data_IF_247382022780
#
_entry.id   IF_247382022780
#
_cell.length_a   1.000
_cell.length_b   1.000
_cell.length_c   1.000
_cell.angle_alpha   90.00
_cell.angle_beta   90.00
_cell.angle_gamma   90.00
#
_symmetry.space_group_name_H-M   'P 1'
#
loop_
_entity.id
_entity.type
_entity.pdbx_description
1 polymer ?
#
# COMPACT_ATOMS: atom_id res chain seq x y z
N UNK A 1 3.41 12.35 -6.55
CA UNK A 1 3.70 11.49 -7.72
C UNK A 1 4.00 10.44 -7.86
N UNK A 2 3.04 8.95 -7.99
CA UNK A 2 3.59 7.71 -7.82
C UNK A 2 4.90 7.13 -8.36
N UNK A 3 5.73 7.24 -6.84
CA UNK A 3 6.79 6.51 -7.23
C UNK A 3 6.93 5.05 -8.09
N UNK A 4 6.19 4.41 -7.30
CA UNK A 4 6.29 2.55 -7.34
C UNK A 4 4.97 2.19 -7.26
N UNK A 5 4.68 1.11 -7.93
CA UNK A 5 2.92 0.18 -7.62
C UNK A 5 3.36 -1.17 -7.20
N UNK A 6 3.16 -1.77 -6.06
CA UNK A 6 3.08 -2.86 -5.81
C UNK A 6 1.90 -4.08 -5.89
N UNK A 7 1.92 -4.94 -7.00
CA UNK A 7 0.92 -5.31 -7.16
C UNK A 7 0.57 -6.77 -6.40
N UNK A 8 -0.20 -7.21 -5.88
CA UNK A 8 -0.51 -8.56 -5.05
C UNK A 8 -1.79 -8.86 -4.86
N UNK A 9 -2.29 -10.34 -4.58
CA UNK A 9 -3.03 -10.54 -4.04
C UNK A 9 -3.52 -11.20 -2.74
N UNK A 10 -4.15 -10.86 -1.92
CA UNK A 10 -4.81 -11.31 -0.66
C UNK A 10 -6.15 -12.48 -0.86
N UNK A 11 -6.22 -13.02 0.05
CA UNK A 11 -7.34 -13.85 -0.75
C UNK A 11 -8.31 -13.58 0.70
N UNK A 12 -7.74 -13.08 1.45
CA UNK A 12 -9.52 -12.55 2.52
C UNK A 12 -9.97 -11.26 1.75
N UNK A 13 -9.70 -10.62 1.00
CA UNK A 13 -9.97 -9.68 0.47
C UNK A 13 -10.64 -8.56 1.09
N UNK A 14 -9.93 -8.30 2.27
CA UNK A 14 -10.36 -7.41 3.46
C UNK A 14 -9.65 -6.04 3.27
N UNK A 15 -9.62 -4.49 2.75
CA UNK A 15 -8.82 -4.21 2.53
C UNK A 15 -8.42 -3.41 4.17
N UNK A 16 -9.08 -3.37 5.20
CA UNK A 16 -8.69 -3.02 6.44
C UNK A 16 -7.54 -3.80 6.71
N UNK A 17 -8.01 -5.08 6.62
CA UNK A 17 -7.11 -6.31 7.11
C UNK A 17 -5.90 -6.37 6.95
N UNK A 18 -5.81 -6.31 5.44
CA UNK A 18 -4.60 -6.17 5.04
C UNK A 18 -3.55 -4.96 5.31
N UNK A 19 -4.44 -4.00 5.36
CA UNK A 19 -3.98 -2.77 6.25
C UNK A 19 -2.77 -2.92 7.23
N UNK A 20 -4.01 -3.80 8.25
CA UNK A 20 -3.23 -4.11 9.37
C UNK A 20 -1.92 -4.57 9.48
N UNK A 21 -1.94 -5.84 8.80
CA UNK A 21 -1.08 -6.58 8.14
C UNK A 21 0.26 -5.95 7.72
N UNK A 22 -0.04 -5.77 6.88
CA UNK A 22 1.20 -4.12 6.03
C UNK A 22 1.81 -3.15 6.98
N UNK A 23 0.91 -2.23 7.91
CA UNK A 23 1.29 -1.80 8.84
C UNK A 23 1.88 -2.39 10.09
N UNK A 24 1.69 -3.12 10.33
CA UNK A 24 2.44 -3.75 11.59
C UNK A 24 3.85 -4.66 10.85
N UNK A 25 3.91 -5.02 9.71
CA UNK A 25 5.03 -5.70 9.14
C UNK A 25 6.13 -4.08 8.95
N UNK A 26 5.54 -3.01 8.19
CA UNK A 26 6.22 -1.46 8.06
C UNK A 26 6.86 -0.77 9.11
N UNK A 27 5.98 -0.28 10.16
CA UNK A 27 5.85 0.01 11.48
C UNK A 27 5.78 -0.11 12.53
N UNK A 28 5.42 -1.66 12.95
CA UNK A 28 5.79 -2.52 14.07
C UNK A 28 3.65 -2.07 14.67
N UNK A 29 3.24 -1.46 13.90
CA UNK A 29 2.22 -0.64 14.59
C UNK A 29 0.84 -1.06 13.83
N UNK A 30 -0.41 -1.52 14.20
CA UNK A 30 -1.48 -1.96 13.28
C UNK A 30 -2.44 -0.90 12.44
N UNK A 31 -1.95 0.42 12.67
CA UNK A 31 -3.30 1.27 12.63
C UNK A 31 -2.41 2.79 11.65
N UNK A 32 -1.45 2.29 11.06
CA UNK A 32 -1.16 3.67 9.96
C UNK A 32 -1.62 4.02 8.68
N UNK A 33 -2.41 2.93 8.27
CA UNK A 33 -3.77 3.55 7.34
C UNK A 33 -4.51 3.93 7.99
N UNK A 34 -5.05 4.77 7.34
CA UNK A 34 -6.87 5.46 7.35
C UNK A 34 -7.40 5.58 6.42
N UNK A 35 -8.74 6.43 6.35
CA UNK A 35 -9.19 7.09 5.33
C UNK A 35 -10.07 6.44 4.20
N UNK A 36 -10.67 4.98 4.29
CA UNK A 36 -11.71 4.30 3.87
C UNK A 36 -12.97 4.55 4.32
N UNK A 37 -13.42 4.75 5.29
CA UNK A 37 -14.75 5.77 5.29
C UNK A 37 -14.92 7.15 4.87
N UNK A 38 -13.85 7.43 4.58
CA UNK A 38 -14.39 9.15 3.52
C UNK A 38 -13.92 8.68 2.33
N UNK A 39 -13.29 8.28 1.69
CA UNK A 39 -12.78 8.30 0.95
C UNK A 39 -12.46 6.84 -0.01
N UNK A 40 -13.32 6.87 -1.34
CA UNK A 40 -13.03 6.03 -2.32
C UNK A 40 -12.45 6.86 -3.46
N UNK A 41 -11.64 6.60 -4.00
CA UNK A 41 -10.62 7.26 -5.02
C UNK A 41 -11.13 6.97 -6.36
N UNK A 42 -11.78 7.51 -6.88
CA UNK A 42 -12.97 6.74 -8.23
C UNK A 42 -13.32 5.77 -7.73
N UNK A 43 -13.82 5.73 -7.20
CA UNK A 43 -15.33 4.44 -6.15
C UNK A 43 -14.67 3.65 -6.27
N UNK A 44 -13.12 3.57 -5.98
CA UNK A 44 -12.34 2.28 -5.45
C UNK A 44 -11.78 2.00 -4.00
N UNK A 45 -12.11 1.42 -3.72
CA UNK A 45 -11.84 1.21 -1.87
C UNK A 45 -10.10 2.02 -2.11
N UNK A 46 -9.87 2.81 -1.12
CA UNK A 46 -8.41 3.11 -0.68
C UNK A 46 -8.28 3.59 0.63
N UNK A 47 -7.42 3.21 1.39
CA UNK A 47 -6.60 3.54 2.28
C UNK A 47 -5.53 4.05 1.97
N UNK A 48 -4.78 4.87 3.55
CA UNK A 48 -3.65 5.52 3.00
C UNK A 48 -2.77 5.86 4.39
N UNK A 49 -1.40 6.07 4.77
CA UNK A 49 -0.90 6.47 5.57
C UNK A 49 -0.34 8.25 5.69
N UNK A 50 -0.38 8.58 6.77
CA UNK A 50 0.19 10.01 6.75
C UNK A 50 1.43 10.36 6.19
N UNK A 51 1.81 11.80 6.12
CA UNK A 51 3.43 11.14 5.42
C UNK A 51 4.45 11.26 6.09
N UNK A 52 5.03 10.57 5.34
CA UNK A 52 6.44 10.06 5.97
C UNK A 52 7.62 10.28 5.32
N UNK A 53 9.12 10.63 5.60
CA UNK A 53 10.15 10.35 4.88
C UNK A 53 10.10 10.81 3.62
N UNK A 54 9.18 12.09 3.42
CA UNK A 54 8.87 12.83 1.94
C UNK A 54 7.70 12.11 1.07
N UNK A 55 6.97 10.88 1.72
CA UNK A 55 6.22 10.05 0.66
C UNK A 55 5.00 10.00 2.03
N UNK A 56 4.03 8.75 0.94
CA UNK A 56 2.74 8.37 2.04
C UNK A 56 2.82 6.65 0.88
N UNK A 57 1.81 5.86 1.80
CA UNK A 57 1.78 4.78 0.94
C UNK A 57 0.00 4.49 1.15
N UNK A 58 -0.36 4.09 -0.39
CA UNK A 58 -2.11 4.42 -0.65
C UNK A 58 -2.23 2.62 -0.56
N UNK A 59 -3.15 2.07 -0.37
CA UNK A 59 -3.68 0.69 -0.86
C UNK A 59 -5.16 1.04 -1.77
N UNK A 60 -5.23 0.11 -2.64
CA UNK A 60 -6.28 0.07 -3.53
C UNK A 60 -6.61 -1.11 -3.24
N UNK A 61 -7.87 -1.43 -3.79
CA UNK A 61 -8.57 -3.10 -3.96
C UNK A 61 -9.20 -2.65 -5.14
N UNK A 62 -9.06 -3.63 -6.12
CA UNK A 62 -9.46 -3.68 -7.64
C UNK A 62 -10.82 -4.13 -7.50
N UNK A 63 -11.59 -3.40 -8.14
CA UNK A 63 -12.92 -3.35 -8.08
C UNK A 63 -13.96 -4.74 -8.49
N UNK A 64 -13.21 -5.24 -9.75
CA UNK A 64 -13.13 -6.41 -10.59
C UNK A 64 -12.80 -7.34 -10.12
N UNK A 65 -11.65 -7.41 -9.36
CA UNK A 65 -11.01 -8.51 -8.66
C UNK A 65 -10.31 -8.08 -7.25
N UNK A 66 -11.48 -8.74 -6.38
CA UNK A 66 -11.65 -7.67 -5.16
C UNK A 66 -10.09 -8.56 -4.05
N UNK A 67 -9.85 -9.52 -5.04
CA UNK A 67 -8.36 -10.11 -4.02
C UNK A 67 -6.65 -9.24 -4.52
N UNK A 68 -7.46 -8.81 -5.28
CA UNK A 68 -6.49 -7.83 -6.41
C UNK A 68 -6.14 -6.04 -5.38
N UNK A 69 -5.00 -6.27 -4.83
CA UNK A 69 -4.63 -4.71 -4.38
C UNK A 69 -3.57 -4.47 -5.70
N UNK A 70 -3.34 -3.29 -4.92
CA UNK A 70 -1.89 -2.50 -5.39
C UNK A 70 -1.75 -1.40 -4.30
N UNK A 71 -0.62 -1.33 -4.09
CA UNK A 71 0.41 -0.75 -2.69
C UNK A 71 1.36 0.27 -3.37
N UNK A 72 0.59 1.42 -3.24
CA UNK A 72 1.20 2.61 -3.69
C UNK A 72 2.39 3.24 -3.45
N UNK A 73 3.71 3.95 -3.78
CA UNK A 73 4.61 4.26 -2.60
C UNK A 73 4.21 6.08 -3.81
N UNK A 74 3.91 7.01 -3.28
CA UNK A 74 3.63 8.34 -4.08
C UNK A 74 4.52 9.61 -2.87
N UNK A 75 5.64 10.05 -3.67
CA UNK A 75 6.46 11.12 -3.12
C UNK A 75 5.27 12.34 -3.22
N UNK A 76 5.14 12.63 -2.14
CA UNK A 76 4.37 14.61 -1.85
C UNK A 76 5.42 15.58 -2.23
N UNK A 77 6.94 15.54 -2.39
CA UNK A 77 7.59 16.55 -3.14
C UNK A 77 7.79 16.80 -4.56
N UNK A 78 7.52 17.54 -5.08
CA UNK A 78 7.62 17.70 -6.45
C UNK A 78 8.44 17.08 -7.17
N UNK A 79 9.83 17.48 -6.57
CA UNK A 79 11.14 16.87 -6.96
C UNK A 79 10.97 14.89 -6.90
N UNK A 80 10.45 14.67 -6.14
CA UNK A 80 10.67 13.49 -5.66
C UNK A 80 11.32 13.30 -4.38
N UNK A 81 11.35 12.12 -3.61
CA UNK A 81 12.38 11.74 -2.90
C UNK A 81 14.02 11.35 -3.12
N UNK A 82 15.07 11.80 -2.35
CA UNK A 82 16.09 10.90 -2.58
C UNK A 82 16.03 10.01 -1.95
N UNK A 83 14.95 9.67 -1.31
CA UNK A 83 14.96 8.24 -0.65
C UNK A 83 14.38 7.15 -0.92
N UNK A 84 14.25 6.49 -1.70
CA UNK A 84 13.35 5.49 -2.62
C UNK A 84 13.45 3.84 -1.48
N UNK A 85 11.80 4.14 -1.25
CA UNK A 85 12.00 3.48 0.22
C UNK A 85 11.36 1.64 -0.62
N UNK A 86 11.07 1.57 -2.27
CA UNK A 86 10.62 0.60 -2.56
C UNK A 86 10.95 -1.10 -2.23
N UNK A 87 12.49 -1.11 -2.41
CA UNK A 87 13.07 -2.00 -1.78
C UNK A 87 13.34 -2.41 -1.00
N UNK A 88 13.10 -1.95 0.33
CA UNK A 88 13.00 -1.98 1.66
C UNK A 88 11.33 -2.26 1.95
N UNK A 89 10.30 -1.68 1.59
CA UNK A 89 8.99 -2.19 1.58
C UNK A 89 9.12 -3.96 1.67
N UNK A 90 9.42 -3.90 -0.42
CA UNK A 90 8.93 -5.67 -0.72
C UNK A 90 10.16 -6.18 0.57
N UNK A 91 10.98 -6.07 1.03
CA UNK A 91 12.20 -6.95 1.82
C UNK A 91 10.97 -6.87 3.16
N UNK A 92 9.96 -6.21 3.37
CA UNK A 92 9.15 -6.95 4.70
C UNK A 92 8.19 -7.16 4.41
N UNK A 93 7.49 -7.17 3.28
CA UNK A 93 6.47 -8.18 2.80
C UNK A 93 6.90 -9.22 2.02
N UNK A 94 7.40 -9.64 1.29
CA UNK A 94 7.81 -10.45 0.16
C UNK A 94 7.92 -11.64 0.67
N UNK A 95 7.79 -12.09 2.18
CA UNK A 95 7.55 -12.91 3.19
C UNK A 95 6.32 -13.33 3.74
N UNK A 96 5.96 -12.22 3.69
CA UNK A 96 4.52 -12.97 4.55
C UNK A 96 3.12 -13.39 3.72
N UNK A 97 3.08 -14.89 4.00
CA UNK A 97 1.91 -15.81 3.49
C UNK A 97 0.81 -15.68 3.37
N UNK A 98 0.47 -14.24 3.85
CA UNK A 98 -0.83 -13.79 3.40
C UNK A 98 -0.88 -12.99 2.23
N UNK A 99 0.27 -12.82 1.83
CA UNK A 99 0.63 -12.00 0.66
C UNK A 99 1.29 -12.68 -0.81
N UNK A 100 0.68 -12.81 -1.78
CA UNK A 100 0.88 -13.13 -3.43
C UNK A 100 1.59 -11.89 -3.83
N UNK A 101 2.68 -11.79 -4.13
CA UNK A 101 3.09 -10.85 -4.66
C UNK A 101 3.34 -11.06 -6.62
N UNK A 102 2.54 -10.48 -7.11
CA UNK A 102 2.29 -10.36 -8.76
C UNK A 102 3.31 -9.92 -9.39
N UNK A 103 3.55 -8.14 -9.01
CA UNK A 103 4.53 -7.62 -9.98
C UNK A 103 5.00 -6.05 -9.18
N UNK A 104 5.87 -5.45 -9.94
CA UNK A 104 6.01 -4.00 -9.17
C UNK A 104 6.56 -3.35 -10.36
N UNK A 105 5.88 -2.02 -10.36
CA UNK A 105 6.20 -1.33 -11.48
C UNK A 105 6.76 -0.03 -10.70
N UNK A 106 7.82 0.64 -11.22
CA UNK A 106 8.22 1.79 -10.92
C UNK A 106 8.28 2.64 -12.54
#
# INVERSE_FOLDING_TARGET
MIRAEIIFRYAEKDILKIGRIISTLLFKTPNMFKGLEKYLRDEVPFIFTDNFLGCYLGIMQNPDEIDLFCLEIVDVLSKGSDIDLTERILYYIKDCPEIELIKVEQ
#
